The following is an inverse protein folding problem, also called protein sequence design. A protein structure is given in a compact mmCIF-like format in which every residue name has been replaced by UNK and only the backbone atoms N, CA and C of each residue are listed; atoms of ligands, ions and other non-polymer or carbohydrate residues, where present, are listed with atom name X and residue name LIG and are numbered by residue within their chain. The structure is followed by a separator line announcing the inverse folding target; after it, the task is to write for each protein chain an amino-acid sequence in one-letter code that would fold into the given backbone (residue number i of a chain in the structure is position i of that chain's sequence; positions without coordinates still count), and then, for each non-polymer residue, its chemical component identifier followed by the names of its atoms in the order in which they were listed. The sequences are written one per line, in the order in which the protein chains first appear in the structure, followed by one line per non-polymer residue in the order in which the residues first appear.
data_IF_297156271119
#
_entry.id   IF_297156271119
#
_cell.length_a   1.000
_cell.length_b   1.000
_cell.length_c   1.000
_cell.angle_alpha   90.00
_cell.angle_beta   90.00
_cell.angle_gamma   90.00
#
_symmetry.space_group_name_H-M   'P 1'
#
loop_
_entity.id
_entity.type
_entity.pdbx_description
1 polymer ?
#
# COMPACT_ATOMS: atom_id res chain seq x y z
N UNK A 1 -15.11 -14.64 -27.02
CA UNK A 1 -13.59 -14.66 -27.47
C UNK A 1 -12.99 -15.60 -25.74
N UNK A 2 -12.40 -16.46 -25.44
CA UNK A 2 -11.80 -17.23 -24.43
C UNK A 2 -9.93 -16.65 -24.79
N UNK A 3 -10.27 -15.49 -23.74
CA UNK A 3 -9.39 -14.85 -23.26
C UNK A 3 -7.86 -15.97 -23.16
N UNK A 4 -7.15 -15.71 -23.82
CA UNK A 4 -5.22 -16.87 -24.15
C UNK A 4 -4.84 -16.39 -22.19
N UNK A 5 -4.77 -17.16 -21.53
CA UNK A 5 -3.99 -17.04 -20.35
C UNK A 5 -2.72 -16.99 -20.90
N UNK A 6 -2.04 -15.67 -20.97
CA UNK A 6 -0.74 -15.45 -20.84
C UNK A 6 0.33 -16.02 -19.81
N UNK A 7 1.42 -16.26 -20.02
CA UNK A 7 2.45 -16.84 -19.22
C UNK A 7 3.44 -15.45 -19.10
N UNK A 8 3.36 -14.81 -18.13
CA UNK A 8 4.45 -14.07 -17.48
C UNK A 8 5.71 -14.40 -17.77
N UNK A 9 6.91 -13.96 -18.35
CA UNK A 9 8.49 -14.53 -18.12
C UNK A 9 8.70 -13.81 -16.80
N UNK A 10 8.06 -13.48 -15.45
CA UNK A 10 8.29 -13.43 -14.62
C UNK A 10 7.91 -13.43 -12.94
N UNK A 11 7.80 -13.16 -11.87
CA UNK A 11 7.17 -13.63 -10.78
C UNK A 11 6.79 -12.31 -10.60
N UNK A 12 5.21 -12.12 -10.09
CA UNK A 12 4.81 -11.05 -9.15
C UNK A 12 3.63 -10.74 -8.46
N UNK A 13 3.73 -9.84 -7.21
CA UNK A 13 2.63 -10.05 -6.74
C UNK A 13 1.31 -9.65 -6.59
N UNK A 14 1.76 -8.39 -7.34
CA UNK A 14 0.43 -7.94 -7.74
C UNK A 14 0.47 -7.06 -8.72
N UNK A 15 -0.40 -6.68 -9.82
CA UNK A 15 -0.43 -5.43 -10.84
C UNK A 15 -1.40 -4.44 -10.58
N UNK A 16 -1.07 -3.90 -11.59
CA UNK A 16 -2.48 -2.66 -11.74
C UNK A 16 -2.19 -1.96 -13.10
N UNK A 17 -3.24 -1.48 -13.99
CA UNK A 17 -3.43 -1.59 -15.03
C UNK A 17 -2.74 0.22 -15.38
N UNK A 18 -1.96 0.95 -16.00
CA UNK A 18 -1.35 1.85 -16.29
C UNK A 18 -2.06 2.76 -17.22
N UNK A 19 -2.53 1.84 -18.43
CA UNK A 19 -3.52 2.62 -19.50
C UNK A 19 -3.88 1.25 -20.59
N UNK A 20 -3.94 1.72 -21.60
CA UNK A 20 -4.99 0.33 -22.45
C UNK A 20 -3.70 -0.48 -22.74
N UNK A 21 -2.22 -0.49 -22.46
CA UNK A 21 -1.22 -1.34 -23.60
C UNK A 21 -0.35 -1.57 -22.16
N UNK A 22 -0.07 -1.16 -21.23
CA UNK A 22 0.41 -0.83 -19.94
C UNK A 22 0.45 -1.74 -18.70
N UNK A 23 0.62 -2.66 -17.95
CA UNK A 23 0.71 -3.15 -16.90
C UNK A 23 1.72 -2.71 -15.91
N UNK A 24 1.71 -2.34 -14.62
CA UNK A 24 2.59 -2.05 -13.59
C UNK A 24 2.81 -3.26 -13.19
N UNK A 25 3.49 -3.81 -12.58
CA UNK A 25 3.68 -4.88 -11.90
C UNK A 25 4.82 -4.47 -10.51
N UNK A 26 4.32 -5.18 -9.43
CA UNK A 26 5.06 -5.09 -8.16
C UNK A 26 5.83 -6.59 -7.82
N UNK A 27 6.92 -6.70 -7.53
CA UNK A 27 7.11 -7.84 -6.93
C UNK A 27 8.81 -8.01 -7.00
N UNK A 28 9.05 -9.32 -7.03
CA UNK A 28 10.52 -9.56 -7.73
C UNK A 28 11.27 -9.79 -8.87
N UNK A 29 10.12 -8.82 -10.09
CA UNK A 29 9.93 -9.64 -10.88
C UNK A 29 11.37 -8.33 -11.80
N UNK A 30 12.18 -9.36 -12.77
CA UNK A 30 13.67 -9.26 -13.31
C UNK A 30 14.41 -8.48 -12.03
N UNK A 31 14.72 -8.75 -10.64
CA UNK A 31 15.72 -8.37 -9.99
C UNK A 31 14.97 -6.57 -9.37
N UNK A 32 13.84 -6.48 -10.07
CA UNK A 32 13.53 -4.86 -9.48
C UNK A 32 11.57 -5.09 -8.91
N UNK A 33 11.61 -4.03 -8.58
CA UNK A 33 10.55 -3.92 -7.44
C UNK A 33 9.17 -3.61 -8.35
N UNK A 34 9.48 -2.36 -9.03
CA UNK A 34 7.97 -2.06 -10.18
C UNK A 34 8.92 -2.66 -11.79
N UNK A 35 7.66 -2.73 -12.27
CA UNK A 35 7.81 -3.52 -13.85
C UNK A 35 6.61 -2.79 -14.90
N UNK A 36 6.84 -2.25 -15.68
CA UNK A 36 6.18 -1.93 -16.96
C UNK A 36 6.45 -2.72 -18.17
N UNK A 37 5.15 -3.24 -17.80
CA UNK A 37 4.68 -4.49 -19.33
C UNK A 37 3.90 -3.97 -20.15
N UNK A 38 4.35 -3.89 -21.61
CA UNK A 38 3.51 -3.44 -22.86
C UNK A 38 3.08 -4.91 -22.83
N UNK A 39 1.59 -5.57 -22.66
CA UNK A 39 1.00 -6.68 -22.95
C UNK A 39 0.72 -7.15 -24.50
N UNK A 40 0.48 -5.73 -25.07
CA UNK A 40 0.14 -6.07 -26.39
C UNK A 40 1.34 -6.67 -27.06
N UNK A 41 2.82 -5.99 -26.72
CA UNK A 41 4.26 -6.00 -27.49
C UNK A 41 4.54 -7.22 -26.98
N UNK A 42 4.09 -7.78 -25.70
CA UNK A 42 4.93 -9.25 -25.18
C UNK A 42 6.17 -8.37 -24.41
N UNK A 43 6.79 -7.22 -24.24
CA UNK A 43 7.70 -7.02 -23.57
C UNK A 43 8.51 -5.75 -22.47
N UNK A 44 9.32 -5.78 -21.62
CA UNK A 44 9.47 -4.69 -20.61
C UNK A 44 9.44 -3.39 -21.47
N UNK A 45 8.82 -2.25 -20.68
CA UNK A 45 8.92 -1.07 -21.39
C UNK A 45 10.20 -0.49 -19.91
N UNK A 46 9.70 -0.38 -18.61
CA UNK A 46 10.82 0.17 -17.97
C UNK A 46 10.91 -0.88 -16.68
N UNK A 47 12.14 0.02 -15.46
CA UNK A 47 11.32 -0.88 -14.60
C UNK A 47 11.99 -0.16 -13.49
N UNK A 48 12.10 -0.24 -12.01
CA UNK A 48 12.25 0.79 -11.09
C UNK A 48 12.75 0.38 -9.70
N UNK A 49 13.53 0.18 -9.33
CA UNK A 49 14.19 -0.09 -8.14
C UNK A 49 14.81 -1.09 -7.86
N UNK A 50 15.68 -1.82 -7.61
CA UNK A 50 16.56 -2.64 -7.13
C UNK A 50 15.58 -3.89 -6.07
N UNK A 51 15.18 -4.76 -6.58
CA UNK A 51 14.56 -6.25 -5.11
C UNK A 51 15.38 -6.06 -4.29
N UNK A 52 15.18 -6.23 -2.95
CA UNK A 52 15.69 -6.14 -1.74
C UNK A 52 15.02 -6.82 -1.15
N UNK A 53 15.89 -8.58 -0.88
CA UNK A 53 14.48 -9.50 -0.01
C UNK A 53 14.58 -8.96 1.11
N UNK A 54 13.35 -8.62 1.76
CA UNK A 54 12.47 -8.47 3.18
C UNK A 54 11.43 -9.15 3.54
N UNK A 55 11.14 -9.59 4.82
CA UNK A 55 10.35 -9.82 6.12
C UNK A 55 9.59 -8.77 6.45
N UNK A 56 8.15 -9.13 6.81
CA UNK A 56 7.36 -8.43 7.94
C UNK A 56 6.85 -6.58 7.37
N UNK A 57 7.48 -6.53 6.06
CA UNK A 57 6.66 -5.38 5.38
C UNK A 57 6.67 -5.26 4.32
N UNK A 58 5.94 -5.72 3.22
CA UNK A 58 5.10 -5.77 2.40
C UNK A 58 3.75 -5.53 2.82
N UNK A 59 3.64 -3.87 1.69
CA UNK A 59 2.43 -3.84 1.77
C UNK A 59 1.29 -4.39 1.27
N UNK A 60 0.20 -4.66 1.36
CA UNK A 60 -0.87 -5.65 1.54
C UNK A 60 -1.81 -5.37 0.28
N UNK A 61 -1.44 -3.76 -0.05
CA UNK A 61 -1.90 -3.71 -1.19
C UNK A 61 -1.07 -2.18 -1.56
N UNK A 62 -0.14 -2.70 -2.83
CA UNK A 62 1.20 -1.65 -3.18
C UNK A 62 0.79 -0.60 -4.03
N UNK A 63 -0.33 -0.93 -4.54
CA UNK A 63 -1.30 -0.16 -5.64
C UNK A 63 -2.47 0.88 -5.27
N UNK A 64 -2.44 2.65 -5.52
CA UNK A 64 -3.81 2.88 -4.91
C UNK A 64 -4.08 3.46 -6.24
N UNK A 65 -5.07 3.71 -7.13
CA UNK A 65 -5.90 4.86 -8.06
C UNK A 65 -6.35 5.85 -7.17
N UNK A 66 -5.80 7.10 -7.95
CA UNK A 66 -6.32 7.98 -7.25
C UNK A 66 -6.45 9.70 -8.00
N UNK A 67 -7.20 9.97 -8.11
CA UNK A 67 -7.63 11.72 -9.38
C UNK A 67 -6.92 10.80 -11.07
N UNK A 68 -7.10 9.43 -11.18
CA UNK A 68 -6.60 9.27 -12.70
C UNK A 68 -5.02 8.94 -12.54
N UNK A 69 -4.76 9.21 -11.41
CA UNK A 69 -3.37 8.49 -10.85
C UNK A 69 -2.59 6.80 -10.50
N UNK A 70 -1.70 6.69 -10.76
CA UNK A 70 -1.67 5.18 -9.90
C UNK A 70 -0.41 5.57 -8.73
N UNK A 71 -0.80 5.75 -7.41
CA UNK A 71 0.30 5.53 -6.75
C UNK A 71 0.73 4.14 -6.52
N UNK A 72 2.15 3.92 -5.97
CA UNK A 72 2.75 2.77 -5.70
C UNK A 72 3.32 3.31 -4.40
N UNK A 73 3.40 2.44 -3.00
CA UNK A 73 3.85 2.26 -1.76
C UNK A 73 4.63 1.74 -2.22
N UNK A 74 6.07 1.91 -1.74
CA UNK A 74 7.49 1.01 -1.34
C UNK A 74 7.39 0.32 0.35
N UNK A 75 7.67 -0.76 0.25
CA UNK A 75 7.32 -1.65 0.84
C UNK A 75 7.93 -1.57 2.70
N UNK A 76 8.55 -0.43 2.90
CA UNK A 76 8.95 -0.10 4.12
C UNK A 76 9.41 1.57 4.01
N UNK A 77 9.13 2.24 3.24
CA UNK A 77 9.25 3.76 3.29
C UNK A 77 7.32 4.33 3.58
N UNK A 78 8.04 5.63 3.96
CA UNK A 78 6.75 6.55 4.29
C UNK A 78 6.28 7.32 2.90
N UNK A 79 7.15 7.16 1.58
CA UNK A 79 6.80 7.69 0.25
C UNK A 79 6.24 6.92 -0.25
N UNK A 80 5.09 7.32 -0.76
CA UNK A 80 4.37 6.68 -2.12
C UNK A 80 4.59 7.23 -3.38
N UNK A 81 4.63 7.15 -4.76
CA UNK A 81 5.71 7.38 -5.34
C UNK A 81 3.97 7.45 -6.60
N UNK A 82 4.09 8.41 -7.43
CA UNK A 82 3.27 8.53 -8.79
C UNK A 82 3.77 7.72 -9.93
N UNK A 83 3.58 6.43 -10.56
CA UNK A 83 3.82 5.95 -11.51
C UNK A 83 3.65 6.20 -12.97
N UNK A 84 4.54 6.37 -13.54
CA UNK A 84 4.17 6.83 -15.02
C UNK A 84 4.95 6.41 -15.85
N UNK A 85 4.86 6.26 -16.68
CA UNK A 85 6.05 5.54 -18.03
C UNK A 85 7.50 5.40 -17.99
N UNK A 86 8.15 7.30 -17.63
CA UNK A 86 9.25 7.38 -17.57
C UNK A 86 9.65 6.91 -16.54
N UNK A 87 9.06 7.55 -15.11
CA UNK A 87 9.64 7.55 -13.77
C UNK A 87 8.58 7.31 -12.57
N UNK A 88 9.34 7.28 -11.34
CA UNK A 88 8.88 6.92 -10.34
C UNK A 88 8.50 8.55 -9.80
N UNK A 89 7.50 8.95 -9.22
CA UNK A 89 7.55 10.36 -9.09
C UNK A 89 7.80 10.29 -7.48
N UNK A 90 7.75 10.90 -6.56
CA UNK A 90 7.43 11.34 -4.94
C UNK A 90 6.26 11.71 -5.47
N UNK A 91 5.06 11.50 -4.61
CA UNK A 91 4.28 12.32 -4.39
C UNK A 91 2.91 12.62 -3.16
N UNK A 92 3.40 11.42 -2.32
CA UNK A 92 2.77 11.63 -0.99
C UNK A 92 4.05 10.73 0.01
N UNK A 93 4.02 11.95 1.32
CA UNK A 93 4.59 11.67 2.43
C UNK A 93 3.88 11.39 3.66
N UNK A 94 3.89 10.12 4.38
CA UNK A 94 3.27 9.96 5.54
C UNK A 94 4.57 10.16 6.49
N UNK A 95 4.46 11.52 7.34
CA UNK A 95 5.22 11.56 8.58
C UNK A 95 4.79 10.80 9.93
N UNK A 96 5.56 9.47 9.87
CA UNK A 96 5.66 9.14 11.11
C UNK A 96 6.52 9.46 12.37
N UNK A 97 7.18 10.61 12.24
CA UNK A 97 8.43 10.83 13.22
C UNK A 97 9.16 10.04 13.99
N UNK A 98 9.21 9.72 14.86
CA UNK A 98 10.14 9.34 15.53
C UNK A 98 10.60 7.49 15.10
N UNK A 99 9.02 7.19 14.67
CA UNK A 99 8.63 5.68 14.30
C UNK A 99 8.68 5.64 12.55
N UNK A 100 9.36 6.60 12.19
CA UNK A 100 9.93 6.61 10.70
C UNK A 100 10.80 5.93 10.08
N UNK A 101 10.64 5.27 8.87
CA UNK A 101 12.11 4.45 8.37
C UNK A 101 13.27 5.21 8.31
N UNK A 102 14.45 5.01 9.34
CA UNK A 102 15.63 5.49 9.03
C UNK A 102 16.87 5.39 7.97
N UNK A 103 16.29 4.43 7.04
CA UNK A 103 17.05 3.96 6.21
C UNK A 103 17.89 2.62 6.51
N UNK A 104 17.61 2.09 7.57
CA UNK A 104 18.44 0.91 8.20
C UNK A 104 17.60 -0.08 8.20
N UNK A 105 17.62 -1.42 7.55
CA UNK A 105 16.98 -2.42 7.35
C UNK A 105 18.17 -3.67 8.36
N UNK A 106 17.35 -4.55 9.43
CA UNK A 106 18.53 -5.49 9.65
C UNK A 106 18.49 -6.56 9.13
N UNK A 107 19.16 -7.50 9.37
CA UNK A 107 19.54 -8.55 8.20
C UNK A 107 19.44 -9.69 9.37
N UNK A 108 18.95 -11.07 8.54
CA UNK A 108 18.80 -12.44 9.68
C UNK A 108 19.55 -12.90 9.27
N UNK A 109 20.85 -14.18 9.82
CA UNK A 109 21.56 -15.07 9.18
C UNK A 109 21.50 -15.63 7.87
N UNK A 110 20.61 -15.83 7.38
CA UNK A 110 19.72 -15.85 5.97
C UNK A 110 19.82 -14.93 5.08
N UNK A 111 20.08 -13.83 5.11
CA UNK A 111 20.32 -12.36 4.40
C UNK A 111 19.33 -11.92 3.77
N UNK A 112 17.98 -11.97 4.90
CA UNK A 112 16.40 -11.65 4.34
C UNK A 112 16.87 -10.09 5.20
N UNK A 113 16.12 -9.46 4.94
CA UNK A 113 15.85 -7.69 5.59
C UNK A 113 14.29 -7.91 6.45
N UNK A 114 14.36 -7.20 7.46
CA UNK A 114 13.38 -7.03 7.78
C UNK A 114 13.31 -5.63 8.98
N UNK A 115 12.51 -5.08 8.96
CA UNK A 115 12.20 -3.43 10.00
C UNK A 115 12.29 -3.81 11.19
N UNK A 116 12.84 -2.88 11.79
CA UNK A 116 13.00 -2.89 13.84
C UNK A 116 11.31 -2.74 14.06
N UNK A 117 11.67 -3.42 15.10
CA UNK A 117 10.01 -2.92 16.02
C UNK A 117 9.30 -1.74 16.47
N UNK A 118 10.22 -1.03 16.19
CA UNK A 118 10.01 0.32 16.80
C UNK A 118 9.56 1.34 15.41
N UNK A 119 9.69 0.44 14.15
CA UNK A 119 9.33 1.41 12.70
C UNK A 119 8.03 1.02 11.84
N UNK A 120 7.50 2.42 12.03
CA UNK A 120 6.38 2.47 11.47
C UNK A 120 5.90 1.94 10.08
N UNK A 121 5.29 0.96 9.51
CA UNK A 121 5.49 0.54 7.95
C UNK A 121 4.04 0.45 7.19
N UNK A 122 3.58 0.86 6.35
CA UNK A 122 2.25 1.53 5.79
C UNK A 122 1.93 0.12 5.47
N UNK A 123 0.79 -0.54 5.66
CA UNK A 123 0.15 -1.83 5.08
C UNK A 123 -1.02 -1.65 3.48
N UNK A 124 -1.92 -0.27 3.81
CA UNK A 124 -2.45 -0.02 2.62
C UNK A 124 -2.63 1.65 2.96
N UNK A 125 -2.70 1.87 1.41
CA UNK A 125 -3.07 3.24 1.45
C UNK A 125 -4.08 3.17 0.55
N UNK A 126 -5.25 4.80 1.14
CA UNK A 126 -6.15 5.00 -0.06
C UNK A 126 -6.10 6.16 0.24
N UNK A 127 -6.53 6.86 -0.97
CA UNK A 127 -6.81 8.63 -1.29
C UNK A 127 -7.64 8.45 -2.16
N UNK A 128 -8.95 9.91 -1.75
CA UNK A 128 -10.13 10.39 -3.10
C UNK A 128 -9.81 12.02 -2.81
N UNK A 129 -11.00 12.47 -3.25
CA UNK A 129 -10.75 14.15 -3.34
C UNK A 129 -11.30 14.55 -1.70
N UNK A 130 -11.87 14.01 -1.07
CA UNK A 130 -12.47 14.38 0.30
C UNK A 130 -11.30 13.83 1.55
N UNK A 131 -10.60 12.45 1.91
CA UNK A 131 -9.94 11.74 2.40
C UNK A 131 -8.73 11.17 1.90
N UNK A 132 -8.10 11.15 3.13
CA UNK A 132 -6.90 9.94 3.23
C UNK A 132 -7.02 8.46 3.82
N UNK A 133 -7.09 7.63 3.83
CA UNK A 133 -7.13 6.51 4.70
C UNK A 133 -5.82 5.54 4.39
N UNK A 134 -5.46 5.03 5.45
CA UNK A 134 -4.40 4.18 5.46
C UNK A 134 -4.08 3.89 6.77
N UNK A 135 -3.36 2.21 6.94
CA UNK A 135 -3.30 1.58 8.30
C UNK A 135 -1.76 1.25 8.21
N UNK A 136 -1.30 1.44 9.30
CA UNK A 136 -0.17 0.93 9.67
C UNK A 136 -0.11 0.34 11.12
N UNK A 137 1.61 -0.31 10.98
CA UNK A 137 1.75 -1.03 11.58
C UNK A 137 3.10 -0.94 12.17
N UNK A 138 2.94 -0.81 14.00
CA UNK A 138 3.97 -0.90 14.49
C UNK A 138 4.25 -1.08 16.20
N UNK A 139 5.25 -2.48 15.98
CA UNK A 139 5.18 -3.06 16.93
C UNK A 139 5.22 -2.73 18.44
N UNK A 140 6.17 -1.42 18.44
CA UNK A 140 6.72 -0.82 19.66
C UNK A 140 5.59 0.06 20.28
N UNK A 141 4.03 0.61 19.25
CA UNK A 141 3.11 1.13 19.37
C UNK A 141 1.85 0.29 20.00
N UNK A 142 1.62 -0.86 19.47
CA UNK A 142 1.06 -2.23 19.81
C UNK A 142 0.91 -2.98 18.71
N UNK A 143 0.87 -4.33 19.33
CA UNK A 143 0.44 -5.30 18.39
C UNK A 143 -0.34 -5.23 17.22
N UNK A 144 -1.32 -4.44 17.67
CA UNK A 144 -2.62 -4.33 16.40
C UNK A 144 -2.30 -3.03 15.03
N UNK A 145 -2.63 -2.92 14.11
CA UNK A 145 -2.90 -2.36 13.76
C UNK A 145 -3.51 -1.15 13.59
N UNK A 146 -2.82 0.36 13.07
CA UNK A 146 -3.60 1.43 13.22
C UNK A 146 -4.18 1.57 12.27
N UNK A 147 -5.59 2.35 12.03
CA UNK A 147 -6.15 3.10 11.35
C UNK A 147 -6.57 4.68 11.49
N UNK A 148 -6.24 4.87 10.52
CA UNK A 148 -5.55 6.54 10.22
C UNK A 148 -7.25 7.48 8.98
N UNK A 149 -7.57 8.16 9.20
CA UNK A 149 -8.73 8.91 8.36
C UNK A 149 -7.84 10.35 8.67
N UNK A 150 -7.46 10.78 7.59
CA UNK A 150 -7.21 12.58 6.99
C UNK A 150 -8.38 12.93 5.90
N UNK A 151 -9.03 13.85 6.74
CA UNK A 151 -10.28 14.63 5.80
C UNK A 151 -9.45 15.94 5.58
N UNK A 152 -9.30 16.13 3.98
CA UNK A 152 -8.64 17.20 3.07
C UNK A 152 -8.83 18.33 3.46
N UNK A 153 -10.24 18.39 3.48
CA UNK A 153 -11.24 19.88 3.69
C UNK A 153 -11.09 20.50 5.03
N UNK A 154 -10.93 19.96 5.88
CA UNK A 154 -11.06 20.18 7.56
C UNK A 154 -9.79 20.01 8.20
N UNK A 155 -8.45 19.15 7.79
CA UNK A 155 -7.31 18.87 8.23
C UNK A 155 -7.62 17.97 9.28
N UNK A 156 -8.52 17.30 9.61
CA UNK A 156 -8.95 16.53 10.86
C UNK A 156 -8.05 15.54 10.60
N UNK A 157 -7.93 14.97 11.64
CA UNK A 157 -7.06 13.68 11.66
C UNK A 157 -8.21 12.81 12.90
N UNK A 158 -8.25 11.39 12.22
CA UNK A 158 -8.97 10.40 13.26
C UNK A 158 -7.84 8.94 13.04
N UNK A 159 -7.34 8.57 14.35
CA UNK A 159 -6.46 7.57 14.63
C UNK A 159 -7.31 6.50 15.37
N UNK A 160 -7.12 5.53 14.63
CA UNK A 160 -8.25 4.24 15.61
C UNK A 160 -7.21 3.30 15.87
N UNK A 161 -7.29 2.49 17.13
CA UNK A 161 -6.41 1.14 17.36
C UNK A 161 -7.43 0.19 17.40
N UNK A 162 -7.48 -0.92 16.84
CA UNK A 162 -8.25 -1.67 16.56
C UNK A 162 -8.80 -2.42 18.05
N UNK A 163 -8.46 -2.07 18.46
CA UNK A 163 -9.21 -3.14 19.90
C UNK A 163 -10.73 -2.04 20.38
N UNK A 164 -11.16 -1.08 19.93
CA UNK A 164 -12.23 -0.09 20.26
C UNK A 164 -13.12 0.00 19.13
N UNK A 165 -13.46 -0.88 18.02
CA UNK A 165 -14.27 -0.60 16.72
C UNK A 165 -15.15 -0.94 17.25
N UNK A 166 -16.61 0.03 17.22
CA UNK A 166 -18.02 -0.62 17.14
C UNK A 166 -18.87 -0.25 15.74
N UNK A 167 -19.00 -1.72 15.29
CA UNK A 167 -20.46 -1.72 13.77
C UNK A 167 -21.40 -1.32 14.54
N UNK A 168 -22.34 0.21 14.62
CA UNK A 168 -23.19 0.36 14.67
C UNK A 168 -24.56 0.13 13.88
N UNK A 169 -24.27 -0.46 12.53
CA UNK A 169 -25.36 -0.76 11.96
C UNK A 169 -25.19 -2.74 11.86
N UNK A 170 -24.45 -3.56 12.02
CA UNK A 170 -24.65 -4.54 12.67
C UNK A 170 -25.15 -4.56 14.30
N UNK A 171 -24.82 -3.75 15.34
CA UNK A 171 -24.18 -3.40 16.82
C UNK A 171 -23.36 -4.55 17.30
N UNK A 172 -22.29 -5.66 16.42
CA UNK A 172 -20.91 -6.29 16.68
C UNK A 172 -20.26 -5.51 16.85
N UNK A 173 -19.11 -6.15 18.28
CA UNK A 173 -17.79 -5.89 18.32
C UNK A 173 -17.36 -6.56 16.78
N UNK A 174 -16.68 -5.60 15.79
CA UNK A 174 -15.42 -5.92 15.21
C UNK A 174 -14.16 -6.14 15.77
N UNK A 175 -13.49 -7.05 15.93
CA UNK A 175 -12.07 -7.21 16.32
C UNK A 175 -11.37 -7.29 15.29
N UNK A 176 -11.53 -6.78 13.96
CA UNK A 176 -10.60 -6.59 12.50
C UNK A 176 -11.97 -5.77 11.82
N UNK A 177 -11.33 -4.63 11.41
CA UNK A 177 -12.10 -3.70 11.17
C UNK A 177 -11.86 -4.42 9.62
N UNK A 178 -13.43 -4.33 9.07
CA UNK A 178 -13.67 -4.71 7.65
C UNK A 178 -13.49 -4.09 6.44
N UNK A 179 -12.21 -3.98 6.32
CA UNK A 179 -11.18 -2.95 5.67
C UNK A 179 -11.12 -3.55 3.82
N UNK A 180 -11.65 -4.58 4.43
CA UNK A 180 -12.34 -4.70 2.56
C UNK A 180 -13.75 -4.21 1.75
N UNK A 181 -13.72 -3.44 3.03
CA UNK A 181 -15.32 -2.31 2.31
C UNK A 181 -15.31 -1.10 2.05
N UNK A 182 -14.27 -0.69 0.98
CA UNK A 182 -14.03 0.50 0.09
C UNK A 182 -14.37 0.05 -1.72
N UNK A 183 -15.33 0.48 -2.16
CA UNK A 183 -15.74 0.53 -3.32
C UNK A 183 -14.40 0.81 -4.46
N UNK A 184 -14.39 0.77 -5.31
CA UNK A 184 -13.78 1.06 -6.50
C UNK A 184 -13.00 2.64 -6.69
N UNK A 185 -14.35 3.19 -6.21
CA UNK A 185 -14.70 4.61 -5.86
C UNK A 185 -14.22 4.82 -4.93
N UNK A 186 -13.05 4.46 -3.79
CA UNK A 186 -12.81 4.65 -2.67
C UNK A 186 -13.27 5.06 -1.61
N UNK A 187 -14.52 5.28 -1.72
CA UNK A 187 -15.85 5.28 -0.75
C UNK A 187 -15.58 3.83 0.53
N UNK A 188 -15.83 4.72 1.44
CA UNK A 188 -16.26 3.20 2.50
C UNK A 188 -17.53 2.65 2.82
N UNK A 189 -17.91 1.78 2.26
CA UNK A 189 -19.02 0.99 2.32
C UNK A 189 -19.55 1.04 3.69
N UNK A 190 -19.01 1.24 4.82
CA UNK A 190 -19.19 0.67 6.26
C UNK A 190 -18.56 1.71 7.08
N UNK A 191 -19.15 2.70 7.49
CA UNK A 191 -19.08 3.86 8.72
C UNK A 191 -18.38 3.38 9.91
N UNK A 192 -17.40 3.47 10.59
CA UNK A 192 -16.92 2.73 11.47
C UNK A 192 -17.30 4.04 12.77
N UNK A 193 -17.87 3.72 13.91
CA UNK A 193 -17.80 4.73 14.73
C UNK A 193 -16.53 4.76 16.04
N UNK A 194 -16.39 5.24 16.82
CA UNK A 194 -15.40 5.06 18.20
C UNK A 194 -16.08 4.81 19.21
N UNK A 195 -16.32 4.47 20.33
CA UNK A 195 -17.22 4.44 21.08
C UNK A 195 -15.61 5.32 21.85
N UNK A 196 -16.19 6.83 22.24
CA UNK A 196 -15.40 7.40 23.41
C UNK A 196 -15.77 6.96 24.99
#
# INVERSE_FOLDING_TARGET
MPIALQELPFFADSFEILNDSILIFNGAAFEDQVVLWDYRNKKRINSYLKYTPHYNCRPLKPFTKCNNEILWQREFEQMLYRVTEQELIPARYIDFQEFAYNGKLEKTPQGIYFLQPDIAHMNRYYENDKYIHFIFECEALDDMPFLVYYFKKSGKKIILNNNHYKDDLTFYHITQPAINAFTTAGDPVSVLYTSF
#
